data_IF_322313728240
#
_entry.id   IF_322313728240
#
_cell.length_a   1.000
_cell.length_b   1.000
_cell.length_c   1.000
_cell.angle_alpha   90.00
_cell.angle_beta   90.00
_cell.angle_gamma   90.00
#
_symmetry.space_group_name_H-M   'P 1'
#
loop_
_entity.id
_entity.type
_entity.pdbx_description
1 polymer ?
#
# COMPACT_ATOMS: atom_id res chain seq x y z
N UNK A 1 11.70 9.70 -21.97
CA UNK A 1 10.28 9.16 -21.32
C UNK A 1 10.13 7.70 -21.53
N UNK A 2 10.42 6.82 -20.69
CA UNK A 2 9.73 5.55 -20.67
C UNK A 2 8.53 5.07 -20.45
N UNK A 3 7.49 4.54 -20.22
CA UNK A 3 6.18 4.48 -20.42
C UNK A 3 6.50 3.03 -19.86
N UNK A 4 5.58 2.06 -19.00
CA UNK A 4 5.54 1.35 -18.54
C UNK A 4 4.61 0.49 -19.68
N UNK A 5 4.42 0.25 -20.86
CA UNK A 5 3.57 0.40 -21.76
C UNK A 5 2.95 -0.83 -21.20
N UNK A 6 3.61 -2.09 -21.15
CA UNK A 6 3.04 -3.36 -20.18
C UNK A 6 2.23 -3.47 -19.38
N UNK A 7 2.15 -2.59 -18.12
CA UNK A 7 1.52 -2.44 -17.13
C UNK A 7 0.01 -1.45 -17.62
N UNK A 8 0.08 -0.37 -18.86
CA UNK A 8 -0.81 0.07 -19.16
C UNK A 8 -1.96 -0.66 -19.74
N UNK A 9 -1.13 -1.52 -21.03
CA UNK A 9 -1.90 -2.39 -21.78
C UNK A 9 -2.11 -4.23 -21.03
N UNK A 10 -1.67 -3.90 -19.85
CA UNK A 10 -2.02 -5.26 -19.20
C UNK A 10 -3.66 -5.28 -18.34
N UNK A 11 -4.24 -4.28 -18.45
CA UNK A 11 -5.59 -3.67 -17.66
C UNK A 11 -5.56 -3.77 -16.22
N UNK A 12 -4.57 -4.00 -15.39
CA UNK A 12 -4.35 -3.80 -14.49
C UNK A 12 -3.82 -2.40 -13.46
N UNK A 13 -5.12 -1.75 -13.22
CA UNK A 13 -4.40 -0.23 -13.06
C UNK A 13 -5.68 0.34 -12.05
N UNK A 14 -5.21 0.77 -11.29
CA UNK A 14 -6.19 2.21 -10.77
C UNK A 14 -6.41 3.19 -12.03
N UNK A 15 -7.44 3.72 -11.54
CA UNK A 15 -7.75 5.08 -12.95
C UNK A 15 -8.11 6.20 -11.56
N UNK A 16 -8.62 5.62 -10.48
CA UNK A 16 -8.78 7.13 -9.47
C UNK A 16 -7.78 7.57 -8.20
N UNK A 17 -7.52 8.01 -7.96
CA UNK A 17 -7.11 8.42 -6.76
C UNK A 17 -7.61 7.62 -5.51
N UNK A 18 -7.56 7.20 -4.55
CA UNK A 18 -8.25 6.02 -3.71
C UNK A 18 -8.35 7.41 -2.60
N UNK A 19 -7.39 7.78 -1.86
CA UNK A 19 -7.55 9.31 -0.98
C UNK A 19 -6.98 8.12 0.23
N UNK A 20 -5.74 7.06 -0.04
CA UNK A 20 -5.39 6.51 1.03
C UNK A 20 -4.80 7.40 2.44
N UNK A 21 -5.71 6.99 3.65
CA UNK A 21 -5.00 7.91 4.76
C UNK A 21 -5.65 6.35 5.91
N UNK A 22 -5.10 6.95 7.34
CA UNK A 22 -5.51 6.15 8.27
C UNK A 22 -6.77 5.95 8.85
N UNK A 23 -7.09 4.57 9.15
CA UNK A 23 -8.36 4.28 9.30
C UNK A 23 -8.55 4.91 10.85
N UNK A 24 -10.19 4.90 11.02
CA UNK A 24 -10.94 5.25 11.95
C UNK A 24 -10.23 4.54 13.06
N UNK A 25 -10.14 2.97 13.13
CA UNK A 25 -9.54 2.33 14.00
C UNK A 25 -7.78 2.80 13.59
N UNK A 26 -7.21 2.90 14.74
CA UNK A 26 -5.85 3.66 14.30
C UNK A 26 -4.59 2.21 13.85
N UNK A 27 -5.44 1.20 14.14
CA UNK A 27 -4.30 -0.31 13.24
C UNK A 27 -4.59 -0.63 12.02
N UNK A 28 -5.34 0.13 11.12
CA UNK A 28 -6.24 -0.13 10.15
C UNK A 28 -5.92 1.41 9.06
N UNK A 29 -5.83 1.20 7.40
CA UNK A 29 -6.21 2.32 6.92
C UNK A 29 -7.77 2.39 6.28
N UNK A 30 -7.74 3.00 5.09
CA UNK A 30 -8.85 3.54 4.33
C UNK A 30 -8.57 3.83 3.13
N UNK A 31 -9.68 4.49 2.25
CA UNK A 31 -9.53 4.99 1.14
C UNK A 31 -10.82 6.02 1.26
N UNK A 32 -10.80 7.00 1.28
CA UNK A 32 -11.33 8.11 1.20
C UNK A 32 -12.77 8.32 0.14
N UNK A 33 -12.36 7.94 -1.16
CA UNK A 33 -12.57 8.42 -2.09
C UNK A 33 -13.54 6.79 -2.71
N UNK A 34 -14.01 6.62 -3.89
CA UNK A 34 -14.84 5.73 -4.64
C UNK A 34 -13.32 5.57 -5.34
N UNK A 35 -13.28 4.01 -5.53
CA UNK A 35 -11.95 3.83 -6.21
C UNK A 35 -12.85 2.82 -7.71
N UNK A 36 -12.11 3.78 -8.84
CA UNK A 36 -12.27 3.22 -10.13
C UNK A 36 -11.00 2.46 -10.61
N UNK A 37 -11.09 1.14 -11.06
CA UNK A 37 -9.71 0.50 -11.38
C UNK A 37 -10.23 -0.76 -12.50
N UNK A 38 -9.15 -1.22 -12.90
CA UNK A 38 -9.64 -2.39 -14.40
C UNK A 38 -8.55 -3.71 -13.53
N UNK A 39 -9.22 -4.94 -13.99
CA UNK A 39 -8.49 -6.43 -13.81
C UNK A 39 -8.87 -6.77 -14.86
N UNK A 40 -8.03 -7.34 -15.67
CA UNK A 40 -7.65 -8.22 -16.85
C UNK A 40 -8.57 -6.98 -18.37
N UNK A 41 -8.55 -6.18 -17.70
CA UNK A 41 -9.49 -4.69 -18.95
C UNK A 41 -10.60 -4.18 -18.51
N UNK A 42 -11.00 -5.31 -17.63
CA UNK A 42 -12.37 -5.41 -16.64
C UNK A 42 -12.63 -4.13 -16.15
N UNK A 43 -13.34 -2.93 -16.26
CA UNK A 43 -13.69 -1.90 -15.44
C UNK A 43 -14.13 -2.42 -13.90
N UNK A 44 -13.84 -2.09 -13.28
CA UNK A 44 -14.15 -2.34 -11.58
C UNK A 44 -14.62 -0.87 -11.05
N UNK A 45 -15.44 -0.91 -9.93
CA UNK A 45 -15.42 0.19 -8.73
C UNK A 45 -15.35 -0.47 -7.47
N UNK A 46 -15.01 0.45 -6.44
CA UNK A 46 -15.10 -0.14 -5.09
C UNK A 46 -15.08 1.32 -4.08
N UNK A 47 -16.47 1.73 -3.71
CA UNK A 47 -16.95 2.83 -2.97
C UNK A 47 -15.70 2.80 -1.51
N UNK A 48 -15.92 3.87 -1.32
CA UNK A 48 -14.89 4.30 -0.01
C UNK A 48 -14.79 3.46 0.93
N UNK A 49 -14.20 2.74 1.44
CA UNK A 49 -13.71 1.45 2.66
C UNK A 49 -13.38 2.38 3.82
N UNK A 50 -13.58 1.99 4.85
CA UNK A 50 -12.55 2.46 5.85
C UNK A 50 -12.44 1.01 6.67
N UNK A 51 -11.54 1.40 7.87
CA UNK A 51 -11.10 -0.14 8.57
C UNK A 51 -10.46 -1.00 7.83
N UNK A 52 -9.77 -0.74 7.09
CA UNK A 52 -9.31 -1.61 5.92
C UNK A 52 -8.34 -2.42 6.99
N UNK A 53 -7.98 -3.87 7.22
CA UNK A 53 -6.63 -4.33 7.99
C UNK A 53 -5.98 -4.47 7.01
N UNK A 54 -4.56 -4.51 8.05
CA UNK A 54 -3.47 -4.93 7.57
C UNK A 54 -3.07 -6.35 8.05
N UNK A 55 -2.61 -6.99 7.28
CA UNK A 55 -2.51 -8.64 8.00
C UNK A 55 -0.74 -8.65 8.39
N UNK A 56 -0.84 -9.48 9.52
CA UNK A 56 0.26 -9.72 10.16
C UNK A 56 1.26 -10.50 9.24
N UNK A 57 0.78 -11.18 8.15
CA UNK A 57 1.53 -11.79 7.01
C UNK A 57 2.49 -11.21 6.09
N UNK A 58 1.51 -9.91 6.17
CA UNK A 58 2.74 -8.61 5.50
C UNK A 58 3.94 -8.67 5.85
N UNK A 59 4.73 -9.04 7.29
CA UNK A 59 5.94 -8.91 7.41
C UNK A 59 5.97 -7.31 8.75
N UNK A 60 6.79 -7.32 9.53
CA UNK A 60 6.91 -6.32 10.30
C UNK A 60 8.20 -5.41 10.35
N UNK A 61 7.90 -4.46 10.57
CA UNK A 61 9.31 -3.27 10.44
C UNK A 61 9.77 -3.14 11.81
N UNK A 62 11.08 -3.27 11.87
CA UNK A 62 11.84 -3.57 13.09
C UNK A 62 11.88 -1.98 13.68
N UNK A 63 12.59 -2.05 15.00
CA UNK A 63 12.97 -0.48 15.02
C UNK A 63 14.22 0.01 14.25
N UNK A 64 14.55 1.99 14.21
CA UNK A 64 15.15 2.55 13.52
C UNK A 64 15.12 1.56 11.95
N UNK A 65 14.12 1.33 11.41
CA UNK A 65 13.74 0.91 9.96
C UNK A 65 12.91 1.81 9.40
N UNK A 66 12.28 0.94 7.96
CA UNK A 66 11.30 1.91 6.92
C UNK A 66 11.21 0.59 6.50
N UNK A 67 10.56 1.14 5.81
CA UNK A 67 9.52 -0.27 4.73
C UNK A 67 8.18 0.73 3.49
N UNK A 68 7.82 0.04 2.71
CA UNK A 68 6.60 0.47 1.60
C UNK A 68 5.61 -0.97 2.02
N UNK A 69 4.64 -0.37 2.32
CA UNK A 69 3.66 -1.79 2.09
C UNK A 69 2.34 -0.83 0.82
N UNK A 70 2.32 -2.21 -0.28
CA UNK A 70 1.69 -1.87 -1.33
C UNK A 70 0.36 -2.33 -1.11
N UNK A 71 -0.66 -1.19 -1.12
CA UNK A 71 -2.27 -2.14 -1.04
C UNK A 71 -2.64 -1.91 -2.78
N UNK A 72 -2.84 -3.33 -2.49
CA UNK A 72 -3.68 -4.12 -3.94
C UNK A 72 -5.06 -4.62 -3.65
N UNK A 73 -6.00 -4.28 -4.98
CA UNK A 73 -6.88 -4.58 -4.75
C UNK A 73 -7.44 -6.01 -5.56
N UNK A 74 -8.37 -7.07 -5.31
CA UNK A 74 -8.79 -7.91 -6.33
C UNK A 74 -10.36 -7.83 -7.35
N UNK A 75 -10.20 -8.70 -7.76
CA UNK A 75 -11.04 -8.70 -8.84
C UNK A 75 -12.87 -8.72 -7.85
N UNK A 76 -12.72 -9.18 -6.70
CA UNK A 76 -14.13 -8.91 -5.73
C UNK A 76 -13.66 -7.73 -4.96
N UNK A 77 -13.09 -6.46 -4.92
CA UNK A 77 -12.77 -5.67 -4.92
C UNK A 77 -12.45 -5.55 -2.79
N UNK A 78 -11.72 -6.75 -2.84
CA UNK A 78 -10.77 -7.39 -1.35
C UNK A 78 -9.25 -6.32 -1.26
N UNK A 79 -8.98 -5.63 -0.67
CA UNK A 79 -8.15 -5.41 -0.17
C UNK A 79 -6.61 -6.10 0.56
N UNK A 80 -5.22 -5.99 0.14
CA UNK A 80 -4.63 -6.93 0.58
C UNK A 80 -3.36 -6.05 0.61
N UNK A 81 -2.51 -6.64 1.15
CA UNK A 81 -0.84 -5.86 1.67
C UNK A 81 0.59 -6.95 1.26
N UNK A 82 1.53 -6.22 0.76
CA UNK A 82 2.79 -6.94 0.18
C UNK A 82 3.20 -5.97 1.09
N UNK A 83 4.76 -6.14 2.18
CA UNK A 83 5.72 -5.73 2.30
C UNK A 83 6.86 -5.47 1.51
N UNK A 84 7.50 -4.31 1.05
CA UNK A 84 8.76 -4.48 0.36
C UNK A 84 10.16 -5.02 1.29
N UNK A 85 11.37 -4.78 1.11
CA UNK A 85 12.45 -4.89 1.74
C UNK A 85 12.30 -3.76 2.82
N UNK A 86 12.85 -4.35 4.67
CA UNK A 86 13.14 -3.42 5.17
C UNK A 86 14.83 -2.90 5.24
N UNK A 87 14.52 -1.23 5.22
CA UNK A 87 16.14 -0.79 5.19
C UNK A 87 16.05 0.14 6.59
N UNK A 88 17.23 0.92 6.90
CA UNK A 88 17.24 2.09 7.76
C UNK A 88 16.35 2.92 7.69
N UNK A 89 15.87 3.34 8.83
CA UNK A 89 14.65 4.55 8.91
C UNK A 89 15.15 5.82 8.23
N UNK A 90 16.29 6.42 7.78
CA UNK A 90 16.89 7.11 7.04
C UNK A 90 17.03 7.23 5.19
N UNK A 91 17.09 5.89 4.62
CA UNK A 91 17.08 5.29 3.72
C UNK A 91 15.86 4.81 2.74
N UNK A 92 16.13 5.66 1.55
CA UNK A 92 14.98 5.39 0.84
C UNK A 92 14.30 4.20 0.46
N UNK A 93 12.79 4.02 0.56
CA UNK A 93 12.34 2.11 0.95
C UNK A 93 12.01 1.81 -0.52
N UNK A 94 12.85 0.73 -0.84
CA UNK A 94 12.28 -0.32 -2.27
C UNK A 94 11.06 -0.87 -1.72
N UNK A 95 10.42 -0.19 -3.62
CA UNK A 95 9.07 -0.19 -3.72
C UNK A 95 8.84 -2.07 -3.88
N UNK A 96 7.77 -2.83 -3.00
CA UNK A 96 7.57 -3.46 -3.09
C UNK A 96 6.89 -4.57 -4.54
N UNK A 97 7.51 -5.86 -4.98
CA UNK A 97 7.27 -6.83 -6.12
C UNK A 97 5.61 -7.14 -5.91
N UNK A 98 5.11 -7.13 -7.10
CA UNK A 98 3.86 -7.61 -6.82
C UNK A 98 3.92 -9.31 -7.11
N UNK A 99 3.59 -10.05 -6.05
CA UNK A 99 3.82 -11.22 -6.50
C UNK A 99 2.63 -12.25 -6.43
N UNK A 100 1.51 -11.36 -6.24
CA UNK A 100 -0.25 -12.25 -6.71
C UNK A 100 -0.66 -11.91 -7.86
N UNK A 101 -0.82 -12.64 -8.88
CA UNK A 101 -1.46 -12.63 -9.90
C UNK A 101 -3.17 -11.56 -9.75
N UNK A 102 -3.71 -10.93 -10.78
CA UNK A 102 -4.87 -10.15 -10.87
C UNK A 102 -5.89 -9.67 -9.46
N UNK A 103 -4.41 -8.65 -9.45
CA UNK A 103 -4.60 -7.00 -8.48
C UNK A 103 -4.36 -6.51 -9.14
N UNK A 104 -4.98 -5.34 -8.77
CA UNK A 104 -4.21 -3.72 -9.13
C UNK A 104 -3.91 -2.71 -8.25
N UNK A 105 -2.85 -2.03 -8.37
CA UNK A 105 -2.21 -1.39 -7.43
C UNK A 105 -2.73 -0.34 -6.99
N UNK A 106 -3.52 0.25 -5.46
CA UNK A 106 -4.24 0.90 -5.26
C UNK A 106 -3.36 2.30 -4.54
N UNK A 107 -2.16 1.97 -3.89
CA UNK A 107 -1.03 2.63 -3.22
C UNK A 107 -0.30 2.11 -2.46
N UNK A 108 0.81 2.63 -1.87
CA UNK A 108 1.35 2.62 -0.93
C UNK A 108 0.96 3.55 0.46
N UNK A 109 1.92 2.75 1.65
CA UNK A 109 1.86 2.84 2.84
C UNK A 109 3.39 2.97 3.04
N UNK A 110 4.01 3.81 3.50
CA UNK A 110 5.10 3.94 3.97
C UNK A 110 5.33 4.28 5.83
N UNK A 111 6.09 3.01 6.37
CA UNK A 111 6.30 3.37 7.16
C UNK A 111 7.58 3.05 8.00
N UNK A 112 8.26 4.34 8.74
CA UNK A 112 9.18 4.35 9.51
C UNK A 112 9.05 4.34 11.33
N UNK A 113 10.19 3.43 11.69
CA UNK A 113 10.05 3.21 12.89
C UNK A 113 11.35 3.90 13.49
N UNK A 114 10.79 4.49 14.95
CA UNK A 114 12.31 5.08 15.51
C UNK A 114 13.15 3.52 16.63
N UNK A 115 13.57 4.27 17.64
CA UNK A 115 15.13 3.25 17.79
C UNK A 115 14.60 2.04 18.77
N UNK A 116 13.22 2.14 19.07
CA UNK A 116 12.73 0.92 20.46
C UNK A 116 11.41 0.71 19.66
N UNK A 117 11.02 1.16 18.47
CA UNK A 117 9.50 0.61 18.42
C UNK A 117 9.23 -0.40 17.19
N UNK A 118 8.70 -1.53 17.24
CA UNK A 118 8.53 -2.52 16.39
C UNK A 118 7.07 -2.21 15.49
N UNK A 119 6.70 -1.79 14.25
CA UNK A 119 5.53 -2.04 13.51
C UNK A 119 4.78 -3.50 13.17
N UNK A 120 4.09 -3.92 13.71
CA UNK A 120 3.62 -5.09 13.51
C UNK A 120 2.17 -4.71 12.84
N UNK A 121 1.66 -4.86 11.23
CA UNK A 121 0.45 -4.47 10.77
C UNK A 121 -1.01 -5.68 11.30
N UNK A 122 -2.08 -4.41 11.69
CA UNK A 122 -2.91 -5.25 12.20
C UNK A 122 -2.74 -4.92 13.79
N UNK A 123 -1.66 -5.03 14.35
CA UNK A 123 -1.83 -5.06 15.67
C UNK A 123 -1.05 -3.19 16.43
N UNK A 124 -0.22 -3.20 15.44
CA UNK A 124 0.21 -1.57 15.66
C UNK A 124 -0.02 -0.30 15.02
N UNK A 125 -0.61 0.47 15.81
CA UNK A 125 -1.12 2.10 15.05
C UNK A 125 -0.33 2.62 14.28
N UNK A 126 -1.02 2.73 13.03
CA UNK A 126 -0.24 3.90 12.08
C UNK A 126 0.49 4.82 13.07
N UNK A 127 -0.52 5.57 13.60
CA UNK A 127 -0.22 6.94 14.18
C UNK A 127 0.46 6.46 15.39
N UNK A 128 1.16 5.90 15.82
CA UNK A 128 1.69 5.24 17.20
C UNK A 128 2.86 6.34 17.84
N UNK A 129 3.34 6.53 18.64
CA UNK A 129 4.40 7.15 19.27
C UNK A 129 5.29 6.36 18.39
N UNK A 130 6.02 6.66 17.72
CA UNK A 130 7.72 6.26 17.62
C UNK A 130 7.29 5.45 16.19
N UNK A 131 6.25 5.65 15.41
CA UNK A 131 5.55 5.19 14.18
C UNK A 131 5.42 6.34 13.60
N UNK A 132 6.02 6.67 12.02
CA UNK A 132 5.62 7.65 11.42
C UNK A 132 5.00 6.75 9.97
N UNK A 133 3.83 7.27 9.87
CA UNK A 133 2.85 6.88 8.23
C UNK A 133 3.19 7.96 7.33
N UNK A 134 3.23 7.56 6.16
CA UNK A 134 3.17 8.01 5.05
C UNK A 134 2.24 7.39 3.69
N UNK A 135 0.84 7.90 3.06
CA UNK A 135 0.37 7.43 2.11
C UNK A 135 0.55 8.02 0.93
N UNK A 136 0.64 6.94 -0.18
CA UNK A 136 0.64 7.41 -1.50
C UNK A 136 -0.20 6.56 -2.40
N UNK A 137 -1.22 7.39 -3.03
CA UNK A 137 -2.00 6.62 -4.06
C UNK A 137 -1.08 6.90 -5.36
N UNK A 138 -1.08 5.55 -5.87
CA UNK A 138 -0.75 5.45 -7.10
C UNK A 138 -1.52 4.52 -8.10
N UNK A 139 -1.48 4.88 -9.55
CA UNK A 139 -1.96 3.90 -10.65
C UNK A 139 -1.16 3.10 -11.42
N UNK A 140 -0.06 3.49 -10.99
CA UNK A 140 1.27 2.58 -11.93
C UNK A 140 1.94 2.40 -10.17
N UNK A 141 2.99 1.37 -10.58
CA UNK A 141 4.69 1.31 -9.45
C UNK A 141 5.12 2.40 -9.62
N UNK A 142 5.10 3.05 -8.82
CA UNK A 142 6.93 3.86 -9.12
C UNK A 142 7.91 3.60 -9.36
N UNK A 143 8.62 3.77 -9.79
CA UNK A 143 10.06 3.65 -10.91
C UNK A 143 11.22 3.68 -9.95
N UNK A 144 11.21 4.52 -8.62
CA UNK A 144 12.23 4.37 -7.82
C UNK A 144 11.75 4.83 -6.16
N UNK A 145 12.83 4.19 -5.47
CA UNK A 145 12.27 4.38 -4.13
C UNK A 145 12.13 5.35 -3.37
N UNK A 146 11.31 5.45 -2.33
CA UNK A 146 10.50 6.09 -1.85
C UNK A 146 10.93 6.86 -0.28
#
# INVERSE_FOLDING_TARGET
MSYNIEQINSGFQSLTAAGLAEGTNANTYKTVNTLAFTINGVFKSKGATDNIAMTAAAGTVPPSSAALYAVWIDTNGNFSNTRGPVVDAADPCPVPVQTTANVALVGLIKVVTNSSTTFTPGSTDLGAAGVTDTFFDCSVMPGSAL
#
